data_IF_166201291409
#
_entry.id   IF_166201291409
#
_cell.length_a   1.000
_cell.length_b   1.000
_cell.length_c   1.000
_cell.angle_alpha   90.00
_cell.angle_beta   90.00
_cell.angle_gamma   90.00
#
_symmetry.space_group_name_H-M   'P 1'
#
loop_
_entity.id
_entity.type
_entity.pdbx_description
1 polymer ?
#
# COMPACT_ATOMS: atom_id res chain seq x y z
N UNK A 1 -15.88 -31.25 -21.13
CA UNK A 1 -14.58 -31.51 -22.03
C UNK A 1 -13.59 -31.86 -20.12
N UNK A 2 -13.08 -32.91 -20.47
CA UNK A 2 -12.07 -32.75 -18.89
C UNK A 2 -11.09 -33.70 -19.88
N UNK A 3 -10.56 -32.96 -20.26
CA UNK A 3 -8.68 -33.37 -20.02
C UNK A 3 -7.91 -32.90 -19.12
N UNK A 4 -7.11 -34.01 -18.53
CA UNK A 4 -6.27 -34.08 -17.61
C UNK A 4 -5.01 -34.84 -18.15
N UNK A 5 -4.18 -34.35 -17.80
CA UNK A 5 -3.05 -35.08 -17.21
C UNK A 5 -1.86 -34.49 -17.74
N UNK A 6 -1.03 -34.11 -16.46
CA UNK A 6 0.78 -33.86 -16.79
C UNK A 6 1.58 -34.72 -16.77
N UNK A 7 2.37 -34.92 -17.21
CA UNK A 7 3.75 -35.44 -16.83
C UNK A 7 4.67 -34.69 -16.18
N UNK A 8 5.27 -35.37 -14.92
CA UNK A 8 6.07 -35.00 -13.94
C UNK A 8 7.53 -34.91 -14.40
N UNK A 9 8.36 -34.47 -13.73
CA UNK A 9 9.84 -34.44 -13.53
C UNK A 9 10.74 -34.87 -14.63
N UNK A 10 12.52 -34.68 -13.99
CA UNK A 10 13.12 -33.98 -12.54
C UNK A 10 13.89 -32.64 -13.68
N UNK A 11 14.92 -32.21 -12.60
CA UNK A 11 15.96 -31.27 -12.54
C UNK A 11 17.07 -31.88 -13.26
N UNK A 12 17.84 -31.36 -13.93
CA UNK A 12 19.29 -31.10 -14.10
C UNK A 12 19.94 -30.35 -13.32
N UNK A 13 20.95 -30.84 -12.32
CA UNK A 13 21.86 -29.91 -11.98
C UNK A 13 22.92 -30.14 -12.95
N UNK A 14 24.00 -29.10 -12.84
CA UNK A 14 25.49 -29.11 -12.91
C UNK A 14 26.21 -28.86 -14.51
N UNK A 15 26.32 -27.52 -14.45
CA UNK A 15 27.48 -26.91 -14.89
C UNK A 15 28.35 -26.24 -14.35
N UNK A 16 29.61 -27.03 -13.17
CA UNK A 16 30.36 -26.14 -12.68
C UNK A 16 31.61 -26.43 -14.07
N UNK A 17 31.79 -24.97 -14.25
CA UNK A 17 32.65 -24.70 -14.93
C UNK A 17 34.09 -23.33 -14.65
N UNK A 18 34.81 -23.73 -13.83
CA UNK A 18 35.84 -22.53 -13.13
C UNK A 18 36.77 -22.20 -14.19
N UNK A 19 36.66 -21.05 -14.43
CA UNK A 19 38.21 -20.17 -14.98
C UNK A 19 38.11 -18.81 -14.00
N UNK A 20 39.40 -18.67 -13.11
CA UNK A 20 39.47 -17.71 -12.68
C UNK A 20 40.41 -16.61 -13.33
N UNK A 21 40.14 -15.31 -13.71
CA UNK A 21 41.26 -14.31 -14.09
C UNK A 21 41.02 -12.78 -13.28
N UNK A 22 41.66 -12.56 -12.62
CA UNK A 22 42.33 -11.30 -12.25
C UNK A 22 40.95 -9.93 -11.49
N UNK A 23 41.23 -9.81 -9.84
CA UNK A 23 41.43 -8.54 -9.45
C UNK A 23 40.65 -7.23 -9.87
N UNK A 24 39.91 -7.28 -9.22
CA UNK A 24 38.78 -5.78 -8.33
C UNK A 24 38.85 -4.68 -8.85
N UNK A 25 38.08 -3.33 -7.94
CA UNK A 25 36.93 -3.47 -7.20
C UNK A 25 35.80 -2.08 -7.79
N UNK A 26 34.95 -2.78 -8.24
CA UNK A 26 33.32 -1.65 -8.29
C UNK A 26 32.19 -2.62 -7.61
N UNK A 27 31.53 -2.08 -6.68
CA UNK A 27 30.31 -1.51 -6.82
C UNK A 27 28.73 -1.72 -7.13
N UNK A 28 27.88 -2.38 -6.60
CA UNK A 28 26.50 -2.60 -6.93
C UNK A 28 26.19 -4.08 -6.87
N UNK A 29 25.41 -4.37 -6.07
CA UNK A 29 23.54 -4.19 -5.58
C UNK A 29 23.46 -4.96 -6.15
N UNK A 30 22.89 -6.31 -6.13
CA UNK A 30 22.44 -7.49 -6.67
C UNK A 30 21.35 -8.37 -5.29
N UNK A 31 21.07 -7.57 -4.31
CA UNK A 31 20.27 -7.95 -3.44
C UNK A 31 19.33 -7.77 -3.27
N UNK A 32 18.46 -7.60 -4.48
CA UNK A 32 16.91 -7.42 -4.65
C UNK A 32 16.20 -8.01 -5.76
N UNK A 33 15.92 -9.24 -5.77
CA UNK A 33 15.48 -10.18 -6.70
C UNK A 33 14.01 -11.42 -5.52
N UNK A 34 14.62 -11.51 -4.44
CA UNK A 34 13.55 -12.58 -3.68
C UNK A 34 13.04 -12.02 -2.45
N UNK A 35 11.96 -11.14 -2.67
CA UNK A 35 10.90 -10.93 -1.76
C UNK A 35 9.84 -10.02 -2.40
N UNK A 36 9.10 -9.94 -3.53
CA UNK A 36 7.39 -9.93 -3.79
C UNK A 36 6.74 -11.16 -4.42
N UNK A 37 6.99 -12.17 -3.34
CA UNK A 37 5.71 -13.11 -3.56
C UNK A 37 4.58 -13.30 -2.11
N UNK A 38 4.25 -12.03 -2.01
CA UNK A 38 3.41 -12.14 -0.73
C UNK A 38 2.04 -12.12 -2.01
N UNK A 39 1.69 -13.46 -2.51
CA UNK A 39 0.29 -13.64 -2.91
C UNK A 39 -0.62 -12.59 -2.00
N UNK A 40 -1.52 -12.02 -2.53
CA UNK A 40 -2.63 -11.16 -1.54
C UNK A 40 -3.75 -12.37 -1.78
N UNK A 41 -4.45 -13.11 -0.81
CA UNK A 41 -5.17 -13.44 -0.69
C UNK A 41 -6.71 -12.48 -1.23
N UNK A 42 -6.95 -12.82 -2.32
CA UNK A 42 -8.23 -11.81 -3.11
C UNK A 42 -8.03 -12.15 -4.55
N UNK A 43 -9.14 -11.70 -5.78
CA UNK A 43 -9.20 -11.27 -6.41
C UNK A 43 -8.55 -9.94 -6.96
N UNK A 44 -7.56 -9.98 -7.37
CA UNK A 44 -6.94 -8.68 -7.87
C UNK A 44 -7.40 -7.51 -8.90
N UNK A 45 -7.78 -6.38 -8.77
CA UNK A 45 -8.10 -5.84 -9.33
C UNK A 45 -7.32 -4.44 -9.81
N UNK A 46 -7.89 -4.21 -10.70
CA UNK A 46 -6.38 -3.22 -11.41
C UNK A 46 -7.46 -1.78 -11.60
N UNK A 47 -6.59 -1.02 -10.70
CA UNK A 47 -6.68 0.43 -10.10
C UNK A 47 -6.08 1.52 -11.35
N UNK A 48 -6.90 2.67 -11.77
CA UNK A 48 -5.82 3.41 -12.69
C UNK A 48 -4.74 3.80 -11.93
N UNK A 49 -4.02 3.98 -13.33
CA UNK A 49 -2.47 4.54 -12.92
C UNK A 49 -2.82 6.49 -11.95
N UNK A 50 -3.75 7.27 -12.68
CA UNK A 50 -4.15 8.47 -11.66
C UNK A 50 -4.45 8.23 -10.55
N UNK A 51 -5.41 7.25 -10.18
CA UNK A 51 -5.45 7.09 -8.57
C UNK A 51 -4.73 6.16 -7.70
N UNK A 52 -3.78 5.39 -8.22
CA UNK A 52 -2.43 5.05 -7.84
C UNK A 52 -1.19 5.62 -7.16
N UNK A 53 -1.25 7.23 -8.62
CA UNK A 53 -0.75 8.70 -7.74
C UNK A 53 -1.07 9.09 -7.21
N UNK A 54 -2.27 9.26 -7.15
CA UNK A 54 -2.76 10.20 -5.63
C UNK A 54 -2.69 9.50 -4.38
N UNK A 55 -2.83 8.15 -4.67
CA UNK A 55 -2.83 7.37 -3.04
C UNK A 55 -1.36 7.58 -2.69
N UNK A 56 -0.13 7.62 -3.64
CA UNK A 56 1.48 7.80 -3.42
C UNK A 56 1.58 9.38 -2.75
N UNK A 57 0.97 10.13 -3.04
CA UNK A 57 0.86 11.58 -2.78
C UNK A 57 0.00 12.09 -1.44
N UNK A 58 -0.88 11.10 -1.12
CA UNK A 58 -1.93 10.81 -0.06
C UNK A 58 -1.15 10.48 1.38
N UNK A 59 -0.43 9.55 0.89
CA UNK A 59 0.38 8.51 1.85
C UNK A 59 1.71 9.34 2.68
N UNK A 60 1.89 10.42 2.05
CA UNK A 60 3.12 11.62 2.24
C UNK A 60 2.52 12.81 2.85
N UNK A 61 1.08 12.96 2.98
CA UNK A 61 0.73 13.85 4.39
C UNK A 61 0.77 13.20 5.32
N UNK A 62 1.02 13.50 6.90
CA UNK A 62 1.10 12.86 8.02
C UNK A 62 -0.20 12.76 8.45
N UNK A 63 -1.19 11.57 7.67
CA UNK A 63 -2.74 11.40 7.89
C UNK A 63 -2.92 10.66 9.40
N UNK A 64 -2.14 10.33 10.68
CA UNK A 64 -1.67 10.36 11.72
C UNK A 64 -1.55 10.75 12.57
N UNK A 65 -1.87 11.85 13.55
CA UNK A 65 -1.43 12.37 14.54
C UNK A 65 -1.48 11.97 16.03
N UNK A 66 -0.71 11.01 16.39
CA UNK A 66 -0.95 10.70 17.39
C UNK A 66 -0.99 11.22 18.95
N UNK A 67 -0.71 12.51 18.62
CA UNK A 67 -0.81 13.40 19.65
C UNK A 67 -2.26 13.81 20.00
N UNK A 68 -2.62 14.27 18.84
CA UNK A 68 -4.09 14.98 18.89
C UNK A 68 -5.05 13.36 19.35
N UNK A 69 -5.27 12.24 18.00
CA UNK A 69 -5.62 11.34 19.61
C UNK A 69 -5.39 11.14 20.80
N UNK A 70 -4.56 11.03 21.67
CA UNK A 70 -4.41 11.30 22.93
C UNK A 70 -4.51 11.85 23.87
N UNK A 71 -4.67 13.48 22.74
CA UNK A 71 -5.46 14.78 23.33
C UNK A 71 -7.03 14.78 23.47
N UNK A 72 -7.67 13.96 22.52
CA UNK A 72 -9.18 14.05 22.39
C UNK A 72 -9.49 12.49 23.46
N UNK A 73 -8.66 11.46 23.34
CA UNK A 73 -9.02 10.59 24.60
C UNK A 73 -9.06 10.88 25.55
N UNK A 74 -7.76 11.82 26.14
CA UNK A 74 -8.13 12.53 27.40
C UNK A 74 -9.10 13.43 27.52
N UNK A 75 -9.25 14.43 26.83
CA UNK A 75 -10.69 14.89 26.80
C UNK A 75 -11.57 14.24 27.08
N UNK A 76 -12.53 13.35 26.61
CA UNK A 76 -13.17 12.34 26.55
C UNK A 76 -13.12 11.87 28.03
N UNK A 77 -12.25 10.99 28.86
CA UNK A 77 -11.76 10.55 30.00
C UNK A 77 -11.87 11.37 30.74
N UNK A 78 -11.86 12.75 30.79
CA UNK A 78 -12.51 13.96 31.65
C UNK A 78 -13.34 14.33 32.00
N UNK A 79 -13.84 13.66 30.85
CA UNK A 79 -15.80 14.63 30.52
C UNK A 79 -15.83 15.72 30.03
N UNK A 80 -14.29 16.77 29.78
CA UNK A 80 -14.46 18.42 29.04
C UNK A 80 -14.79 17.71 27.08
N UNK A 81 -14.33 17.04 26.97
CA UNK A 81 -15.15 16.97 25.07
C UNK A 81 -16.58 16.95 25.14
N UNK A 82 -17.14 18.30 24.46
CA UNK A 82 -18.19 18.98 24.05
C UNK A 82 -18.73 19.00 22.69
N UNK A 83 -19.45 18.05 22.38
CA UNK A 83 -19.82 17.92 21.10
C UNK A 83 -20.38 19.39 20.24
N UNK A 84 -20.08 20.02 19.39
CA UNK A 84 -20.43 21.12 18.61
C UNK A 84 -21.31 20.80 17.40
N UNK A 85 -22.51 21.04 17.09
CA UNK A 85 -23.48 20.61 16.52
C UNK A 85 -23.54 21.53 15.30
N UNK A 86 -23.03 22.81 15.28
CA UNK A 86 -22.75 23.80 14.32
C UNK A 86 -21.16 22.97 13.58
N UNK A 87 -20.51 22.59 13.65
CA UNK A 87 -19.09 22.55 13.73
C UNK A 87 -19.35 20.73 12.88
N UNK A 88 -20.35 19.78 12.82
CA UNK A 88 -20.68 18.84 12.74
C UNK A 88 -21.49 18.87 11.32
N UNK A 89 -22.67 19.87 11.47
CA UNK A 89 -23.57 20.54 10.48
C UNK A 89 -22.58 20.81 9.35
N UNK A 90 -21.42 21.89 9.06
CA UNK A 90 -20.67 22.34 8.51
C UNK A 90 -19.74 21.70 8.05
N UNK A 91 -19.39 20.46 8.73
CA UNK A 91 -18.82 19.50 8.02
C UNK A 91 -19.40 18.26 7.38
N UNK A 92 -20.79 17.50 7.79
CA UNK A 92 -21.60 17.36 6.91
C UNK A 92 -22.16 17.87 5.46
N UNK A 93 -22.49 19.26 5.29
CA UNK A 93 -22.32 20.03 4.59
C UNK A 93 -21.10 20.45 3.62
N UNK A 94 -20.14 20.33 3.92
CA UNK A 94 -18.78 20.30 2.88
C UNK A 94 -18.41 19.14 2.46
N UNK A 95 -18.82 17.72 3.35
CA UNK A 95 -18.80 16.82 2.31
C UNK A 95 -19.90 16.44 1.52
N UNK A 96 -21.10 16.85 1.51
CA UNK A 96 -21.59 16.80 0.50
C UNK A 96 -21.80 17.65 -0.60
N UNK A 97 -21.32 19.07 -0.59
CA UNK A 97 -20.32 19.57 -1.46
C UNK A 97 -19.55 19.08 -2.35
N UNK A 98 -18.64 18.20 -1.40
CA UNK A 98 -17.58 17.25 -2.07
C UNK A 98 -17.97 16.30 -2.89
N UNK A 99 -18.75 15.71 -2.65
CA UNK A 99 -19.39 14.22 -3.48
C UNK A 99 -20.90 15.15 -4.58
N UNK A 100 -21.22 16.04 -4.33
CA UNK A 100 -21.66 16.47 -5.80
C UNK A 100 -21.40 17.15 -6.51
N UNK A 101 -19.97 17.50 -6.27
CA UNK A 101 -18.99 18.13 -7.01
C UNK A 101 -18.25 17.32 -7.86
N UNK A 102 -17.90 16.43 -7.02
CA UNK A 102 -17.38 15.07 -7.64
C UNK A 102 -18.36 14.34 -9.21
N UNK A 103 -19.70 14.30 -8.92
CA UNK A 103 -20.61 13.86 -9.83
C UNK A 103 -20.52 14.28 -10.73
N UNK A 104 -20.75 16.48 -10.56
CA UNK A 104 -20.68 16.89 -11.92
C UNK A 104 -19.70 16.84 -12.68
N UNK A 105 -18.71 17.05 -12.76
CA UNK A 105 -17.41 16.74 -13.38
C UNK A 105 -17.00 15.72 -14.11
#
# INVERSE_FOLDING_TARGET
MKIGQKPELPGALAQTGLSKQAKAPAVAEESAKSAVSASAAGVPVTVSTSARTLAQTARSVGDFDAGRVKAVKAAIDQGTFTVDAEAIADKMLSNAQEIFSRSRG
#
